data_IF_918742944770
#
_entry.id   IF_918742944770
#
_cell.length_a   1.000
_cell.length_b   1.000
_cell.length_c   1.000
_cell.angle_alpha   90.00
_cell.angle_beta   90.00
_cell.angle_gamma   90.00
#
_symmetry.space_group_name_H-M   'P 1'
#
loop_
_entity.id
_entity.type
_entity.pdbx_description
1 polymer ?
#
# COMPACT_ATOMS: atom_id res chain seq x y z
N UNK A 1 84.16 -15.25 -47.21
CA UNK A 1 83.11 -14.94 -47.39
C UNK A 1 81.65 -15.36 -46.86
N UNK A 2 80.65 -15.11 -46.01
CA UNK A 2 79.77 -15.06 -45.72
C UNK A 2 78.42 -15.70 -46.58
N UNK A 3 77.08 -15.95 -46.35
CA UNK A 3 76.30 -16.81 -46.10
C UNK A 3 75.09 -16.93 -47.01
N UNK A 4 74.66 -17.66 -47.90
CA UNK A 4 72.78 -17.90 -48.10
C UNK A 4 72.14 -18.71 -47.34
N UNK A 5 72.03 -19.15 -46.25
CA UNK A 5 71.52 -20.08 -45.46
C UNK A 5 69.93 -19.38 -45.25
N UNK A 6 69.22 -20.40 -44.92
CA UNK A 6 68.63 -19.86 -43.69
C UNK A 6 66.80 -18.93 -43.80
N UNK A 7 66.20 -18.89 -44.90
CA UNK A 7 65.11 -18.24 -44.45
C UNK A 7 63.88 -18.73 -44.87
N UNK A 8 63.61 -20.02 -45.79
CA UNK A 8 62.65 -20.65 -45.90
C UNK A 8 62.02 -21.68 -45.02
N UNK A 9 62.30 -22.19 -43.97
CA UNK A 9 62.31 -23.25 -43.35
C UNK A 9 61.54 -22.38 -41.80
N UNK A 10 61.69 -21.32 -41.68
CA UNK A 10 61.03 -20.54 -40.35
C UNK A 10 59.35 -20.14 -40.79
N UNK A 11 58.86 -19.91 -41.84
CA UNK A 11 57.47 -19.64 -42.33
C UNK A 11 56.53 -20.86 -41.65
N UNK A 12 56.78 -22.08 -41.87
CA UNK A 12 55.91 -23.23 -41.61
C UNK A 12 55.31 -23.61 -40.12
N UNK A 13 56.44 -23.52 -39.80
CA UNK A 13 56.38 -23.83 -38.37
C UNK A 13 55.21 -22.70 -37.43
N UNK A 14 55.65 -21.70 -37.84
CA UNK A 14 54.61 -20.37 -37.05
C UNK A 14 53.18 -20.51 -36.96
N UNK A 15 52.95 -21.53 -37.91
CA UNK A 15 51.30 -21.73 -38.68
C UNK A 15 50.76 -23.22 -38.05
N UNK A 16 51.47 -24.08 -37.17
CA UNK A 16 51.16 -25.14 -36.23
C UNK A 16 50.89 -24.82 -34.48
N UNK A 17 51.31 -23.16 -34.27
CA UNK A 17 51.20 -22.66 -33.35
C UNK A 17 50.35 -21.77 -32.52
N UNK A 18 49.62 -21.58 -33.71
CA UNK A 18 47.89 -20.86 -33.25
C UNK A 18 47.23 -21.58 -32.02
N UNK A 19 47.40 -21.25 -30.83
CA UNK A 19 46.43 -21.87 -29.91
C UNK A 19 45.04 -21.25 -30.62
N UNK A 20 44.12 -22.52 -30.89
CA UNK A 20 42.94 -22.39 -31.36
C UNK A 20 42.71 -21.58 -30.36
N UNK A 21 42.15 -20.33 -30.85
CA UNK A 21 40.91 -19.42 -29.99
C UNK A 21 39.93 -20.31 -29.73
N UNK A 22 40.30 -20.53 -28.47
CA UNK A 22 38.52 -21.36 -27.72
C UNK A 22 37.60 -20.10 -27.73
N UNK A 23 36.67 -19.86 -28.38
CA UNK A 23 35.91 -19.02 -28.16
C UNK A 23 35.59 -19.21 -26.31
N UNK A 24 35.88 -18.09 -26.24
CA UNK A 24 35.67 -17.94 -24.89
C UNK A 24 34.08 -17.72 -24.45
N UNK A 25 33.48 -19.16 -23.64
CA UNK A 25 32.33 -18.90 -23.48
C UNK A 25 31.57 -17.66 -23.50
N UNK A 26 30.75 -16.75 -23.87
CA UNK A 26 30.25 -15.52 -23.83
C UNK A 26 29.87 -15.92 -21.89
N UNK A 27 30.24 -15.09 -21.16
CA UNK A 27 29.90 -15.17 -19.88
C UNK A 27 28.20 -14.38 -19.96
N UNK A 28 26.93 -15.14 -19.37
CA UNK A 28 26.14 -14.03 -19.59
C UNK A 28 26.37 -12.94 -19.10
N UNK A 29 25.85 -12.16 -19.98
CA UNK A 29 26.05 -10.08 -19.49
C UNK A 29 25.24 -9.85 -18.08
N UNK A 30 26.20 -9.50 -17.22
CA UNK A 30 25.92 -9.53 -16.34
C UNK A 30 25.02 -8.27 -16.23
N UNK A 31 24.69 -9.08 -15.65
CA UNK A 31 22.53 -8.88 -15.79
C UNK A 31 22.52 -7.15 -15.85
N UNK A 32 21.97 -6.16 -16.49
CA UNK A 32 21.84 -4.78 -16.49
C UNK A 32 21.96 -4.38 -15.18
N UNK A 33 21.76 -3.89 -14.12
CA UNK A 33 21.39 -3.36 -12.97
C UNK A 33 20.94 -1.78 -13.45
N UNK A 34 19.04 -1.90 -13.10
CA UNK A 34 18.73 -0.26 -13.20
C UNK A 34 18.06 -0.01 -11.77
N UNK A 35 18.12 1.30 -11.44
CA UNK A 35 17.91 2.19 -10.71
C UNK A 35 16.54 1.32 -10.45
N UNK A 36 16.10 1.01 -8.91
CA UNK A 36 14.60 1.04 -8.56
C UNK A 36 14.31 1.40 -7.08
N UNK A 37 13.09 1.24 -6.43
CA UNK A 37 12.38 1.11 -5.43
C UNK A 37 11.65 0.36 -4.70
N UNK A 38 12.74 0.15 -4.08
CA UNK A 38 11.84 -1.32 -3.01
C UNK A 38 10.78 -0.72 -1.81
N UNK A 39 9.56 -1.16 -2.11
CA UNK A 39 8.85 -0.62 -1.26
C UNK A 39 9.11 -1.89 0.26
N UNK A 40 9.06 -1.67 1.53
CA UNK A 40 9.46 -2.32 2.41
C UNK A 40 8.10 -1.85 3.73
N UNK A 41 7.64 -2.95 4.05
CA UNK A 41 7.25 -3.02 5.60
C UNK A 41 8.15 -3.02 6.63
N UNK A 42 9.02 -3.91 6.73
CA UNK A 42 9.56 -3.65 7.77
C UNK A 42 11.31 -5.11 7.83
N UNK A 43 11.60 -5.36 8.99
CA UNK A 43 12.58 -6.50 8.91
C UNK A 43 13.25 -6.85 10.62
N UNK A 44 14.42 -7.46 10.14
CA UNK A 44 14.80 -7.90 11.15
C UNK A 44 16.48 -7.77 10.26
N UNK A 45 17.12 -8.27 12.18
CA UNK A 45 18.65 -8.42 11.92
C UNK A 45 18.76 -9.98 11.28
N UNK A 46 17.76 -11.12 12.07
CA UNK A 46 17.96 -12.15 11.48
C UNK A 46 16.87 -12.12 10.86
N UNK A 47 16.83 -13.53 10.02
CA UNK A 47 15.74 -14.62 8.88
C UNK A 47 14.66 -14.98 9.72
N UNK A 48 15.07 -14.95 10.96
CA UNK A 48 13.57 -15.24 12.14
C UNK A 48 12.87 -14.20 12.15
N UNK A 49 13.37 -13.06 12.62
CA UNK A 49 12.81 -11.65 12.84
C UNK A 49 12.48 -10.95 11.78
N UNK A 50 13.06 -11.57 10.23
CA UNK A 50 12.01 -10.96 8.82
C UNK A 50 11.05 -11.95 8.70
N UNK A 51 10.83 -13.06 9.06
CA UNK A 51 9.81 -13.94 8.91
C UNK A 51 8.34 -13.85 9.88
N UNK A 52 8.83 -13.21 11.10
CA UNK A 52 7.87 -12.89 12.13
C UNK A 52 7.06 -11.55 11.81
N UNK A 53 7.66 -10.43 10.93
CA UNK A 53 7.83 -9.25 10.52
C UNK A 53 6.85 -10.22 9.57
N UNK A 54 7.14 -10.54 8.52
CA UNK A 54 6.01 -11.20 7.32
C UNK A 54 4.66 -11.96 7.57
N UNK A 55 5.21 -12.79 8.88
CA UNK A 55 3.45 -13.23 9.59
C UNK A 55 2.74 -12.07 9.67
N UNK A 56 3.08 -10.89 10.82
CA UNK A 56 2.10 -9.75 10.80
C UNK A 56 2.00 -9.30 9.64
N UNK A 57 2.60 -9.16 8.74
CA UNK A 57 2.12 -8.49 7.65
C UNK A 57 0.38 -9.26 7.33
N UNK A 58 0.91 -10.37 6.69
CA UNK A 58 0.02 -11.52 6.28
C UNK A 58 -1.24 -11.32 6.93
N UNK A 59 -0.79 -11.54 8.34
CA UNK A 59 -2.56 -11.32 9.04
C UNK A 59 -3.05 -9.97 9.05
N UNK A 60 -2.17 -9.19 9.02
CA UNK A 60 -2.65 -7.62 9.15
C UNK A 60 -3.73 -7.45 7.66
N UNK A 61 -2.49 -7.82 6.48
CA UNK A 61 -3.08 -7.73 5.25
C UNK A 61 -4.52 -7.95 4.65
N UNK A 62 -4.88 -9.09 5.31
CA UNK A 62 -6.77 -9.39 5.53
C UNK A 62 -7.38 -8.77 5.38
N UNK A 63 -7.49 -7.34 6.53
CA UNK A 63 -8.11 -6.31 6.80
C UNK A 63 -7.99 -5.43 5.59
N UNK A 64 -7.25 -5.47 4.35
CA UNK A 64 -7.26 -4.52 3.49
C UNK A 64 -7.01 -5.55 2.15
N UNK A 65 -6.78 -6.29 1.97
CA UNK A 65 -6.46 -7.11 0.83
C UNK A 65 -7.51 -6.94 -0.44
N UNK A 66 -8.83 -6.50 0.29
CA UNK A 66 -9.62 -5.78 -1.31
C UNK A 66 -9.20 -4.71 -1.68
N UNK A 67 -8.26 -3.66 -1.54
CA UNK A 67 -8.01 -2.21 -1.52
C UNK A 67 -6.87 -2.19 -2.16
N UNK A 68 -5.80 -2.83 -2.09
CA UNK A 68 -4.34 -3.27 -2.11
C UNK A 68 -3.90 -4.46 -2.65
N UNK A 69 -3.23 -4.74 -3.70
CA UNK A 69 -2.99 -5.62 -4.93
C UNK A 69 -1.29 -5.33 -4.45
N UNK A 70 -0.51 -6.90 -3.91
CA UNK A 70 0.41 -7.28 -4.38
C UNK A 70 1.18 -7.70 -6.11
N UNK A 71 2.17 -7.23 -6.47
CA UNK A 71 2.61 -8.01 -8.01
C UNK A 71 3.26 -9.61 -7.39
N UNK A 72 3.11 -10.37 -8.44
CA UNK A 72 3.68 -11.46 -8.31
C UNK A 72 5.24 -11.33 -7.63
N UNK A 73 5.39 -12.91 -7.04
CA UNK A 73 6.30 -12.81 -6.17
C UNK A 73 6.49 -12.14 -4.86
N UNK A 74 5.83 -11.15 -4.71
CA UNK A 74 5.80 -10.35 -3.16
C UNK A 74 4.60 -10.57 -2.39
N UNK A 75 4.51 -10.77 -0.92
CA UNK A 75 5.41 -10.02 0.05
C UNK A 75 6.87 -11.20 -0.11
N UNK A 76 7.95 -10.76 -0.06
CA UNK A 76 9.31 -11.68 0.09
C UNK A 76 10.41 -11.16 1.10
N UNK A 77 10.96 -11.81 1.48
CA UNK A 77 12.14 -11.56 1.86
C UNK A 77 12.95 -11.48 1.68
N UNK A 78 14.11 -10.54 1.66
CA UNK A 78 15.49 -9.55 0.91
C UNK A 78 16.53 -10.32 1.68
N UNK A 79 17.81 -10.54 2.09
CA UNK A 79 18.72 -10.34 2.71
C UNK A 79 19.49 -9.05 2.15
N UNK A 80 20.19 -8.03 2.93
CA UNK A 80 20.39 -7.06 2.27
C UNK A 80 22.01 -6.79 1.66
N UNK A 81 22.52 -8.40 1.96
CA UNK A 81 23.73 -8.70 0.81
C UNK A 81 23.19 -8.57 -0.25
N UNK A 82 22.36 -9.27 -0.32
CA UNK A 82 21.79 -9.77 -2.01
C UNK A 82 21.18 -8.60 -3.53
N UNK A 83 21.34 -7.69 -2.43
CA UNK A 83 20.44 -6.18 -3.29
C UNK A 83 21.05 -5.16 -3.00
N UNK A 84 22.17 -4.41 -4.21
CA UNK A 84 22.70 -3.19 -3.84
C UNK A 84 22.14 -1.91 -3.50
N UNK A 85 22.44 -1.25 -1.98
CA UNK A 85 21.81 -0.19 -2.07
C UNK A 85 20.90 -0.37 -0.55
N UNK A 86 20.91 -2.14 -0.30
CA UNK A 86 20.23 -2.16 1.08
C UNK A 86 21.50 -2.40 2.30
N UNK A 87 21.35 -2.56 3.51
CA UNK A 87 22.32 -2.85 4.10
C UNK A 87 22.38 -4.18 4.60
N UNK A 88 23.92 -4.82 4.48
CA UNK A 88 24.43 -5.65 4.54
C UNK A 88 23.67 -6.63 6.32
N UNK A 89 23.93 -7.67 6.22
CA UNK A 89 23.64 -8.11 7.62
C UNK A 89 22.00 -7.98 8.18
N UNK A 90 21.06 -7.50 7.34
CA UNK A 90 19.70 -7.24 7.32
C UNK A 90 18.57 -8.46 6.72
N UNK A 91 17.54 -8.45 7.20
CA UNK A 91 16.59 -9.14 6.40
C UNK A 91 15.33 -8.17 6.12
N UNK A 92 14.94 -7.72 4.68
CA UNK A 92 13.93 -7.14 4.49
C UNK A 92 12.52 -7.40 4.13
N UNK A 93 11.47 -7.18 4.74
CA UNK A 93 9.91 -7.91 4.20
C UNK A 93 9.71 -7.26 3.04
N UNK A 94 9.91 -7.32 1.44
CA UNK A 94 10.03 -6.63 0.95
C UNK A 94 8.25 -6.86 -0.19
N UNK A 95 7.75 -5.10 0.20
CA UNK A 95 6.63 -5.36 -0.37
C UNK A 95 5.95 -5.29 -2.18
N UNK A 96 7.45 -4.89 -2.63
CA UNK A 96 7.54 -4.94 -3.81
C UNK A 96 9.18 -3.86 -4.40
N UNK A 97 9.07 -3.94 -5.82
CA UNK A 97 10.05 -3.58 -6.69
C UNK A 97 8.98 -1.91 -7.32
N UNK A 98 9.16 -1.13 -7.00
CA UNK A 98 8.80 -0.18 -7.93
C UNK A 98 9.71 0.84 -9.21
N UNK A 99 9.04 1.50 -9.84
CA UNK A 99 9.87 2.91 -10.12
C UNK A 99 9.92 4.02 -8.97
N UNK A 100 10.46 4.98 -9.22
CA UNK A 100 10.73 6.02 -8.37
C UNK A 100 9.06 6.65 -7.80
N UNK A 101 8.21 6.60 -9.51
CA UNK A 101 7.06 7.75 -9.04
C UNK A 101 5.97 6.72 -8.55
N UNK A 102 5.66 5.48 -9.08
CA UNK A 102 5.05 4.50 -8.28
C UNK A 102 5.13 3.90 -6.69
N UNK A 103 6.64 3.95 -6.66
CA UNK A 103 7.05 3.98 -4.90
C UNK A 103 7.02 4.79 -3.81
N UNK A 104 7.13 6.20 -4.68
CA UNK A 104 6.15 7.06 -3.56
C UNK A 104 4.81 7.45 -3.60
N UNK A 105 3.90 7.10 -4.72
CA UNK A 105 2.71 6.42 -4.12
C UNK A 105 2.27 6.08 -3.27
N UNK A 106 2.94 4.70 -3.72
CA UNK A 106 2.50 3.66 -2.84
C UNK A 106 3.27 3.40 -1.51
N UNK A 107 4.37 4.00 -0.97
CA UNK A 107 4.97 4.45 0.19
C UNK A 107 3.96 5.47 1.29
N UNK A 108 2.87 6.17 0.45
CA UNK A 108 1.89 6.57 1.46
C UNK A 108 1.08 6.03 1.77
N UNK A 109 0.16 4.85 1.09
CA UNK A 109 -0.55 3.70 1.61
C UNK A 109 0.08 3.08 2.43
N UNK A 110 1.51 2.48 2.29
CA UNK A 110 1.74 1.48 3.25
C UNK A 110 2.33 2.20 4.64
N UNK A 111 2.67 3.33 4.57
CA UNK A 111 3.04 4.47 5.62
C UNK A 111 1.67 4.42 6.53
N UNK A 112 0.95 5.28 5.65
CA UNK A 112 -0.75 5.07 6.61
C UNK A 112 -1.18 3.59 7.22
N UNK A 113 -1.10 2.75 6.64
CA UNK A 113 -1.24 1.49 7.36
C UNK A 113 -0.11 0.72 8.58
N UNK A 114 1.10 1.12 8.27
CA UNK A 114 1.98 1.16 9.26
C UNK A 114 3.53 1.70 9.15
N UNK A 115 2.99 2.80 9.93
CA UNK A 115 4.17 4.05 10.48
C UNK A 115 5.81 3.33 9.91
N UNK A 116 6.18 2.15 10.38
CA UNK A 116 7.66 1.79 10.14
C UNK A 116 7.92 1.68 8.21
N UNK A 117 6.73 1.24 7.78
CA UNK A 117 7.00 1.10 6.20
C UNK A 117 7.67 2.02 5.21
N UNK A 118 8.61 1.67 4.67
CA UNK A 118 9.63 2.75 4.31
C UNK A 118 10.11 2.46 2.76
N UNK A 119 10.81 3.22 2.10
CA UNK A 119 11.25 2.80 0.54
C UNK A 119 12.74 2.77 0.74
N UNK A 120 13.39 1.84 -0.17
CA UNK A 120 15.01 2.12 -0.44
C UNK A 120 15.09 2.20 -1.74
N UNK A 121 16.27 3.21 -2.09
CA UNK A 121 16.43 3.24 -3.36
C UNK A 121 17.77 1.83 -3.74
N UNK A 122 17.71 1.26 -4.42
CA UNK A 122 18.33 0.11 -4.66
C UNK A 122 19.13 0.13 -6.32
N UNK A 123 20.17 -0.94 -6.38
CA UNK A 123 20.16 -1.37 -7.95
C UNK A 123 19.42 -2.80 -7.84
N UNK A 124 18.72 -3.13 -9.01
CA UNK A 124 18.08 -3.78 -9.26
C UNK A 124 18.10 -4.78 -10.20
N UNK A 125 18.16 -5.82 -10.75
CA UNK A 125 18.76 -6.51 -12.05
C UNK A 125 17.39 -6.61 -12.64
N UNK A 126 17.97 -6.32 -14.18
CA UNK A 126 17.12 -5.82 -15.11
C UNK A 126 15.82 -7.08 -15.54
N UNK A 127 15.88 -8.29 -15.17
CA UNK A 127 15.60 -9.34 -15.69
C UNK A 127 14.84 -10.38 -14.28
N UNK A 128 14.78 -9.19 -13.48
CA UNK A 128 14.14 -10.00 -12.11
C UNK A 128 12.85 -9.25 -12.28
N UNK A 129 11.81 -9.80 -11.53
CA UNK A 129 10.52 -9.47 -11.57
C UNK A 129 10.26 -7.86 -10.91
N UNK A 130 9.46 -6.86 -12.01
CA UNK A 130 9.39 -5.45 -11.44
C UNK A 130 7.68 -5.95 -10.77
N UNK A 131 7.65 -6.11 -9.67
CA UNK A 131 6.27 -5.83 -9.24
C UNK A 131 5.64 -4.60 -8.31
N UNK A 132 5.06 -3.41 -8.89
CA UNK A 132 5.13 -2.52 -7.74
C UNK A 132 3.63 -3.04 -7.19
N UNK A 133 3.46 -2.87 -6.06
CA UNK A 133 1.92 -2.73 -5.37
C UNK A 133 1.18 -1.68 -6.29
N UNK A 134 -0.23 -2.22 -6.18
CA UNK A 134 -1.14 -0.99 -6.64
C UNK A 134 -2.20 -1.08 -6.05
N UNK A 135 -3.05 -0.10 -6.01
CA UNK A 135 -4.36 -0.21 -5.63
C UNK A 135 -5.63 -0.61 -6.32
N UNK A 136 -6.44 -1.12 -6.02
CA UNK A 136 -7.24 -2.22 -6.48
C UNK A 136 -8.26 -0.85 -7.63
N UNK A 137 -8.41 -1.54 -8.81
CA UNK A 137 -8.94 -0.20 -9.49
C UNK A 137 -10.80 -0.21 -8.92
N UNK A 138 -10.30 1.07 -9.30
CA UNK A 138 -11.33 2.69 -8.40
C UNK A 138 -11.28 2.54 -6.53
N UNK A 139 -10.43 2.14 -6.38
CA UNK A 139 -9.90 2.56 -4.84
C UNK A 139 -9.15 3.58 -4.79
N UNK A 140 -8.95 4.39 -3.67
CA UNK A 140 -7.84 5.33 -3.47
C UNK A 140 -7.94 5.61 -1.70
N UNK A 141 -6.69 6.39 -1.53
CA UNK A 141 -6.15 6.69 -0.37
C UNK A 141 -7.06 7.85 -0.51
N UNK A 142 -8.22 7.46 0.73
CA UNK A 142 -9.15 9.03 1.11
C UNK A 142 -8.31 10.03 2.44
N UNK A 143 -7.55 9.43 2.75
CA UNK A 143 -6.56 9.97 4.32
C UNK A 143 -6.07 8.97 5.07
N UNK A 144 -5.46 9.60 6.38
CA UNK A 144 -4.94 8.88 7.01
C UNK A 144 -4.53 9.78 8.55
N UNK A 145 -4.55 9.20 9.78
CA UNK A 145 -4.45 10.13 10.72
C UNK A 145 -3.39 9.03 12.21
N UNK A 146 -3.13 9.21 12.65
CA UNK A 146 -1.96 8.65 13.93
C UNK A 146 -2.17 9.83 14.89
N UNK A 147 -2.16 8.94 16.31
CA UNK A 147 -2.63 9.65 17.29
C UNK A 147 -1.85 8.72 18.52
N UNK A 148 -0.75 9.39 19.29
CA UNK A 148 -0.45 8.38 20.48
C UNK A 148 -1.93 8.27 21.09
N UNK A 149 -1.85 6.96 21.74
CA UNK A 149 -3.10 6.52 22.74
C UNK A 149 -2.52 5.44 24.15
N UNK A 150 -3.31 5.25 24.87
CA UNK A 150 -2.89 4.24 25.69
C UNK A 150 -2.70 2.74 24.99
N UNK A 151 -1.35 2.12 25.37
CA UNK A 151 -1.35 0.87 24.64
C UNK A 151 -0.05 0.99 23.82
N UNK A 152 -0.06 2.10 22.77
CA UNK A 152 0.64 2.43 21.83
C UNK A 152 0.10 3.50 20.73
N UNK A 153 0.06 3.38 19.48
CA UNK A 153 0.23 4.23 18.44
C UNK A 153 -1.36 3.75 17.55
N UNK A 154 -2.33 4.98 17.95
CA UNK A 154 -3.58 4.82 17.22
C UNK A 154 -3.63 5.16 15.44
N UNK A 155 -3.86 4.31 14.58
CA UNK A 155 -3.50 4.71 13.37
C UNK A 155 -4.71 4.15 12.35
N UNK A 156 -5.15 5.52 11.64
CA UNK A 156 -6.44 5.40 10.84
C UNK A 156 -6.12 5.86 9.63
N UNK A 157 -6.43 4.29 8.53
CA UNK A 157 -6.34 4.64 6.98
C UNK A 157 -7.77 4.66 6.44
N UNK A 158 -8.09 5.94 5.56
CA UNK A 158 -9.35 5.50 5.18
C UNK A 158 -9.06 5.36 3.65
N UNK A 159 -9.83 4.53 3.14
CA UNK A 159 -9.78 3.79 1.67
C UNK A 159 -11.10 4.40 0.94
N UNK A 160 -10.85 4.85 -0.20
CA UNK A 160 -12.54 5.11 -0.54
C UNK A 160 -12.31 4.65 -2.23
N UNK A 161 -13.92 4.09 -2.51
CA UNK A 161 -14.24 3.72 -3.93
C UNK A 161 -14.76 4.72 -4.19
N UNK A 162 -14.83 4.91 -5.68
CA UNK A 162 -16.00 5.09 -6.62
C UNK A 162 -15.90 4.29 -8.23
N UNK A 163 -17.51 3.69 -8.36
CA UNK A 163 -18.12 2.61 -8.86
C UNK A 163 -18.64 3.69 -9.90
N UNK A 164 -18.19 3.58 -11.32
CA UNK A 164 -19.26 4.35 -12.47
C UNK A 164 -18.81 6.10 -12.42
N UNK A 165 -19.84 6.44 -13.64
CA UNK A 165 -19.66 7.77 -13.63
C UNK A 165 -20.88 8.96 -13.52
N UNK A 166 -20.50 9.75 -13.12
CA UNK A 166 -22.24 11.05 -13.23
C UNK A 166 -22.67 10.97 -12.33
N UNK A 167 -24.25 11.06 -12.02
CA UNK A 167 -24.85 11.16 -11.07
C UNK A 167 -25.52 10.11 -10.74
N UNK A 168 -24.64 8.47 -11.11
CA UNK A 168 -25.14 7.36 -10.84
C UNK A 168 -23.72 6.89 -10.09
N UNK A 169 -22.63 6.99 -9.51
CA UNK A 169 -21.06 6.63 -9.52
C UNK A 169 -21.44 5.94 -7.87
N UNK A 170 -21.21 5.18 -7.71
CA UNK A 170 -21.62 4.28 -6.37
C UNK A 170 -20.52 4.54 -5.75
N UNK A 171 -20.13 5.42 -3.87
CA UNK A 171 -19.30 5.69 -3.29
C UNK A 171 -19.22 4.64 -2.36
N UNK A 172 -17.94 3.83 -2.19
CA UNK A 172 -17.60 3.22 -1.45
C UNK A 172 -16.85 3.85 -0.05
N UNK A 173 -15.99 2.96 1.06
CA UNK A 173 -15.38 3.47 1.35
C UNK A 173 -14.96 2.27 2.47
N UNK A 174 -13.65 2.20 3.32
CA UNK A 174 -12.96 1.25 4.05
C UNK A 174 -11.98 1.92 4.41
N UNK A 175 -12.15 2.03 6.50
CA UNK A 175 -11.68 2.54 7.10
C UNK A 175 -10.76 1.39 8.17
N UNK A 176 -9.38 1.36 7.93
CA UNK A 176 -8.60 0.33 8.42
C UNK A 176 -8.66 1.25 9.69
N UNK A 177 -8.35 0.99 11.05
CA UNK A 177 -8.16 1.30 12.20
C UNK A 177 -6.88 0.19 13.11
N UNK A 178 -5.85 0.49 13.72
CA UNK A 178 -4.69 -0.43 14.21
C UNK A 178 -4.16 0.47 15.32
N UNK A 179 -4.17 -0.44 16.44
CA UNK A 179 -3.93 -0.24 17.38
C UNK A 179 -1.82 -0.37 17.47
N UNK A 180 -1.17 0.03 17.08
CA UNK A 180 0.33 -0.51 16.90
C UNK A 180 1.02 -0.13 18.66
N UNK A 181 1.38 -1.59 19.49
CA UNK A 181 1.87 -1.28 20.46
C UNK A 181 3.21 -2.12 20.42
N UNK A 182 4.26 -2.13 21.56
CA UNK A 182 5.09 -2.52 21.42
C UNK A 182 5.67 -3.67 20.76
N UNK A 183 4.86 -5.01 20.93
CA UNK A 183 4.46 -6.27 20.77
C UNK A 183 3.85 -6.50 20.22
N UNK A 184 2.62 -6.17 20.25
CA UNK A 184 1.09 -6.66 19.45
C UNK A 184 0.60 -5.53 18.73
N UNK A 185 -0.25 -5.97 17.97
CA UNK A 185 -0.64 -5.13 16.77
C UNK A 185 -2.26 -5.91 17.00
N UNK A 186 -3.31 -4.89 17.08
CA UNK A 186 -4.65 -4.89 17.16
C UNK A 186 -5.35 -4.28 15.79
N UNK A 187 -6.23 -4.64 15.05
CA UNK A 187 -6.42 -4.23 13.92
C UNK A 187 -8.00 -4.36 13.32
N UNK A 188 -9.05 -3.42 13.57
CA UNK A 188 -10.33 -4.03 12.99
C UNK A 188 -10.58 -2.74 11.90
N UNK A 189 -11.61 -3.10 11.24
CA UNK A 189 -12.26 -2.36 9.88
C UNK A 189 -13.68 -2.35 10.48
N UNK A 190 -14.09 -0.78 9.45
CA UNK A 190 -15.28 -0.09 9.99
C UNK A 190 -15.95 0.36 8.80
N UNK A 191 -16.94 -0.48 8.13
CA UNK A 191 -17.68 -0.28 7.31
C UNK A 191 -18.92 0.70 7.12
N UNK A 192 -18.94 1.11 6.26
CA UNK A 192 -20.56 1.76 5.78
C UNK A 192 -21.77 0.87 6.52
N UNK A 193 -22.58 1.44 7.07
CA UNK A 193 -23.18 0.67 8.21
C UNK A 193 -24.43 -0.01 7.24
N UNK A 194 -24.94 0.64 6.10
CA UNK A 194 -26.29 0.93 5.33
C UNK A 194 -26.47 0.94 4.12
N UNK A 195 -27.25 -0.04 3.02
CA UNK A 195 -27.38 0.09 1.87
C UNK A 195 -28.14 0.96 1.44
N UNK A 196 -27.62 2.10 0.55
CA UNK A 196 -28.86 3.03 0.21
C UNK A 196 -28.37 4.61 0.97
N UNK A 197 -27.56 4.94 1.38
CA UNK A 197 -26.89 6.56 1.62
C UNK A 197 -25.87 6.46 1.26
N UNK A 198 -25.73 7.44 0.32
CA UNK A 198 -24.36 8.04 -0.45
C UNK A 198 -23.81 8.81 0.54
N UNK A 199 -22.70 8.65 1.23
CA UNK A 199 -21.53 9.36 1.53
C UNK A 199 -20.37 10.25 0.74
N UNK A 200 -20.58 11.38 0.73
CA UNK A 200 -19.87 12.37 -0.60
C UNK A 200 -18.72 12.51 0.09
N UNK A 201 -18.68 12.41 1.54
CA UNK A 201 -17.38 13.95 1.81
C UNK A 201 -16.60 12.75 2.96
N UNK A 202 -15.66 12.92 3.50
CA UNK A 202 -14.98 12.35 5.02
C UNK A 202 -13.69 12.90 4.99
N UNK A 203 -13.55 13.20 6.29
CA UNK A 203 -12.79 13.55 6.73
C UNK A 203 -11.99 13.24 7.93
N UNK A 204 -10.78 12.87 8.08
CA UNK A 204 -10.10 12.23 9.21
C UNK A 204 -9.71 12.82 10.04
N UNK A 205 -9.36 12.92 11.04
CA UNK A 205 -8.84 13.87 12.37
C UNK A 205 -7.95 13.01 13.56
N UNK A 206 -6.88 13.60 13.51
CA UNK A 206 -6.06 13.35 14.51
C UNK A 206 -6.58 14.10 16.04
N UNK A 207 -7.63 13.64 16.88
CA UNK A 207 -7.36 14.47 18.75
C UNK A 207 -6.08 14.10 19.30
N UNK A 208 -6.67 14.34 20.53
CA UNK A 208 -5.58 13.86 22.01
C UNK A 208 -6.13 12.44 22.72
N UNK A 209 -5.10 11.44 21.78
CA UNK A 209 -5.28 10.11 22.07
C UNK A 209 -6.56 9.24 21.23
N UNK A 210 -7.22 10.50 20.65
CA UNK A 210 -8.41 9.80 19.82
C UNK A 210 -8.30 10.36 18.10
N UNK A 211 -8.80 9.65 17.16
CA UNK A 211 -9.03 9.67 15.97
C UNK A 211 -10.69 10.01 15.23
N UNK A 212 -10.81 11.02 14.50
CA UNK A 212 -12.15 11.32 14.56
C UNK A 212 -12.41 11.29 12.88
N UNK A 213 -13.62 11.09 12.43
CA UNK A 213 -14.17 10.73 11.38
C UNK A 213 -15.20 11.18 11.28
N UNK A 214 -15.07 12.51 10.65
CA UNK A 214 -16.30 13.17 10.28
C UNK A 214 -16.43 12.50 9.10
N UNK A 215 -18.27 11.73 8.63
CA UNK A 215 -18.96 11.76 7.16
C UNK A 215 -19.86 12.63 6.98
N UNK A 216 -20.04 12.96 6.11
CA UNK A 216 -21.46 13.98 5.52
C UNK A 216 -21.93 12.84 4.39
N UNK A 217 -23.43 13.21 4.93
CA UNK A 217 -24.24 12.13 4.41
C UNK A 217 -25.59 12.83 3.57
N UNK A 218 -25.63 12.36 2.59
CA UNK A 218 -26.96 13.05 1.72
C UNK A 218 -28.29 12.19 2.13
N UNK A 219 -29.11 13.12 2.30
CA UNK A 219 -30.45 12.14 2.74
C UNK A 219 -31.01 11.46 1.19
N UNK A 220 -31.99 10.53 1.01
CA UNK A 220 -32.93 10.33 -0.20
C UNK A 220 -33.64 11.23 -0.45
N UNK A 221 -33.54 12.28 -1.55
CA UNK A 221 -34.81 13.59 -1.92
C UNK A 221 -35.98 12.33 -1.54
N UNK A 222 -36.60 12.95 -0.64
CA UNK A 222 -38.41 12.56 -0.56
C UNK A 222 -38.81 13.69 -1.85
N UNK A 223 -39.70 12.89 -2.12
CA UNK A 223 -40.72 13.54 -3.45
C UNK A 223 -40.74 14.79 -3.78
N UNK A 224 -40.68 15.13 -2.49
CA UNK A 224 -41.29 16.75 -2.82
C UNK A 224 -40.42 17.95 -3.10
N UNK A 225 -39.13 17.76 -3.56
CA UNK A 225 -38.26 18.46 -4.16
C UNK A 225 -36.77 18.37 -3.86
N UNK A 226 -35.89 19.16 -4.44
CA UNK A 226 -34.67 18.89 -4.09
C UNK A 226 -34.03 19.89 -2.75
N UNK A 227 -34.11 18.95 -1.64
CA UNK A 227 -33.38 19.52 -0.51
C UNK A 227 -32.24 18.36 -0.38
N UNK A 228 -31.41 17.98 -0.83
CA UNK A 228 -30.63 17.10 -0.23
C UNK A 228 -29.88 18.41 1.16
N UNK A 229 -30.19 17.79 2.19
CA UNK A 229 -30.00 17.71 3.11
C UNK A 229 -28.36 17.61 3.82
N UNK A 230 -27.34 17.84 4.10
CA UNK A 230 -26.08 17.67 4.24
C UNK A 230 -26.10 16.92 5.98
N UNK A 231 -26.18 16.12 6.43
CA UNK A 231 -26.12 15.30 7.82
C UNK A 231 -24.66 15.55 8.62
N UNK A 232 -24.38 15.42 9.18
CA UNK A 232 -22.81 14.99 9.49
C UNK A 232 -22.99 13.99 10.82
N UNK A 233 -22.44 12.47 10.17
CA UNK A 233 -22.00 11.67 11.33
C UNK A 233 -20.58 11.85 11.79
N UNK A 234 -20.35 11.52 13.26
CA UNK A 234 -19.47 11.63 13.73
C UNK A 234 -19.05 10.40 13.77
N UNK A 235 -17.77 9.66 13.99
CA UNK A 235 -16.56 8.19 14.44
C UNK A 235 -15.54 8.76 15.38
N UNK A 236 -15.84 8.25 16.67
CA UNK A 236 -14.79 8.77 17.70
C UNK A 236 -13.69 7.39 17.80
N UNK A 237 -12.79 7.02 17.37
CA UNK A 237 -12.12 5.71 17.67
C UNK A 237 -10.60 6.42 19.11
N UNK A 238 -10.63 5.12 20.00
CA UNK A 238 -9.89 5.73 20.90
C UNK A 238 -9.16 4.22 21.41
N UNK A 239 -7.92 4.34 22.27
CA UNK A 239 -7.58 3.60 23.21
C UNK A 239 -7.81 3.78 24.42
N UNK A 240 -8.58 4.40 25.22
CA UNK A 240 -8.26 4.64 26.61
C UNK A 240 -8.24 3.33 27.91
N UNK A 241 -7.96 2.21 27.58
CA UNK A 241 -7.63 1.02 28.40
C UNK A 241 -6.19 0.33 27.63
N UNK A 242 -5.81 1.10 26.33
CA UNK A 242 -4.95 -0.03 25.57
C UNK A 242 -5.89 -1.11 24.35
N UNK A 243 -6.82 -0.90 24.43
CA UNK A 243 -8.32 -1.41 23.87
C UNK A 243 -8.53 -0.75 23.00
N UNK A 244 -8.94 -0.73 21.48
CA UNK A 244 -9.31 -0.46 20.75
C UNK A 244 -11.27 -0.02 21.11
N UNK A 245 -11.58 0.98 21.41
CA UNK A 245 -13.01 1.48 21.21
C UNK A 245 -13.80 2.57 20.15
N UNK A 246 -14.59 1.70 19.69
CA UNK A 246 -14.88 3.08 18.45
C UNK A 246 -16.36 3.29 19.34
N UNK A 247 -17.29 4.33 19.45
CA UNK A 247 -18.58 5.01 19.50
C UNK A 247 -18.51 5.75 17.84
N UNK A 248 -19.84 5.85 17.56
CA UNK A 248 -20.61 6.44 16.08
C UNK A 248 -21.55 7.11 17.39
N UNK A 249 -21.52 8.69 17.29
CA UNK A 249 -22.39 9.78 17.53
C UNK A 249 -23.06 10.01 15.85
N UNK A 250 -24.81 9.08 16.56
CA UNK A 250 -25.69 9.71 15.37
C UNK A 250 -26.41 11.10 15.64
N UNK A 251 -25.94 12.11 14.98
CA UNK A 251 -26.58 12.98 14.86
C UNK A 251 -28.23 12.28 13.85
N UNK A 252 -29.51 12.51 14.40
CA UNK A 252 -30.91 11.67 13.74
C UNK A 252 -31.13 12.79 12.10
N UNK A 253 -30.89 11.98 11.26
CA UNK A 253 -31.79 11.92 10.38
C UNK A 253 -33.00 12.49 10.47
N UNK A 254 -33.65 13.81 10.18
CA UNK A 254 -34.45 14.03 10.31
C UNK A 254 -35.67 13.34 9.50
N UNK A 255 -35.93 12.24 9.87
CA UNK A 255 -36.70 11.34 8.67
C UNK A 255 -38.52 11.89 9.24
N UNK A 256 -38.67 12.54 10.06
CA UNK A 256 -39.75 12.93 10.66
C UNK A 256 -40.74 14.00 9.35
N UNK A 257 -40.04 14.77 8.46
CA UNK A 257 -40.57 15.28 7.39
C UNK A 257 -41.39 14.46 6.13
N UNK A 258 -40.60 13.57 6.02
CA UNK A 258 -41.20 12.81 4.84
C UNK A 258 -42.26 11.59 5.06
N UNK A 259 -43.04 11.77 5.80
CA UNK A 259 -44.13 10.75 6.27
C UNK A 259 -45.13 12.43 6.77
N UNK A 260 -44.98 13.50 6.24
CA UNK A 260 -46.19 14.47 6.78
C UNK A 260 -46.72 13.96 4.80
N UNK A 261 -48.01 13.18 4.40
CA UNK A 261 -48.91 13.42 3.41
C UNK A 261 -49.47 14.48 3.53
N UNK A 262 -49.79 15.35 2.49
CA UNK A 262 -50.02 16.52 2.08
C UNK A 262 -51.40 16.27 2.34
N UNK A 263 -51.70 16.75 3.45
CA UNK A 263 -52.85 17.35 4.35
C UNK A 263 -53.76 17.22 3.09
N UNK A 264 -54.93 16.76 2.84
CA UNK A 264 -56.17 16.86 2.32
C UNK A 264 -56.86 18.06 2.25
N UNK A 265 -56.62 19.14 1.31
CA UNK A 265 -57.09 19.99 1.05
C UNK A 265 -58.53 20.17 1.51
N UNK A 266 -59.26 20.77 2.52
CA UNK A 266 -60.27 20.99 3.36
C UNK A 266 -61.76 21.03 2.21
N UNK A 267 -62.36 20.21 1.68
CA UNK A 267 -63.72 20.27 0.45
C UNK A 267 -64.55 21.05 0.84
N UNK A 268 -64.45 21.99 -0.17
CA UNK A 268 -65.72 23.12 -0.17
C UNK A 268 -66.80 23.02 0.43
#
# INVERSE_FOLDING_TARGET
MMPGRMRLLFLVVVWLLSPRAAAQPELPPIGSLGERTLLMWGGGRTREEAESVLSSYQERAESWARVVELGPGFPRIIEGSEVPGLRPGTHAVVLGVCDRASGAEMAKVFKALEPLATTRWVMWEEGEPRACPAMVPGWSLGGSARVWAKGGSLVATLFRSIEGEGAGARHGWLLVLGLLGKEDVTTTVVEPPEEGISSEAKRLKGGRNEVVLEEWLTDPTCDTGPRAELHARTWTFSAPRGELVTKQVKKPLRHEDCARAPDEAPGD
#
